data_IF_311857860666
#
_entry.id   IF_311857860666
#
_cell.length_a   1.000
_cell.length_b   1.000
_cell.length_c   1.000
_cell.angle_alpha   90.00
_cell.angle_beta   90.00
_cell.angle_gamma   90.00
#
_symmetry.space_group_name_H-M   'P 1'
#
loop_
_entity.id
_entity.type
_entity.pdbx_description
1 polymer ?
#
# COMPACT_ATOMS: atom_id res chain seq x y z
N UNK A 1 24.16 -10.56 -63.31
CA UNK A 1 22.93 -9.73 -63.78
C UNK A 1 22.52 -8.75 -63.08
N UNK A 2 22.74 -7.31 -63.56
CA UNK A 2 22.10 -5.89 -62.82
C UNK A 2 20.69 -5.62 -62.82
N UNK A 3 20.24 -4.44 -62.11
CA UNK A 3 20.77 -3.64 -61.44
C UNK A 3 19.48 -3.06 -60.31
N UNK A 4 20.08 -2.07 -59.43
CA UNK A 4 19.19 -1.59 -58.71
C UNK A 4 18.51 -0.17 -58.94
N UNK A 5 17.75 0.32 -57.85
CA UNK A 5 17.39 2.06 -57.59
C UNK A 5 16.08 1.85 -57.85
N UNK A 6 15.32 3.02 -56.75
CA UNK A 6 13.72 3.04 -56.86
C UNK A 6 13.09 4.16 -55.72
N UNK A 7 14.33 5.56 -55.83
CA UNK A 7 13.46 6.34 -54.95
C UNK A 7 13.87 7.75 -56.11
N UNK A 8 13.02 8.90 -56.11
CA UNK A 8 12.52 9.64 -54.72
C UNK A 8 11.41 10.99 -54.67
N UNK A 9 10.86 11.53 -54.03
CA UNK A 9 10.77 13.28 -53.67
C UNK A 9 9.32 13.22 -54.17
N UNK A 10 9.16 14.75 -53.44
CA UNK A 10 8.03 15.49 -53.45
C UNK A 10 6.46 15.95 -52.91
N UNK A 11 6.24 16.54 -52.30
CA UNK A 11 6.23 17.95 -51.84
C UNK A 11 5.04 19.03 -52.18
N UNK A 12 4.27 19.47 -50.97
CA UNK A 12 3.77 20.88 -51.20
C UNK A 12 2.61 20.79 -50.13
N UNK A 13 2.08 21.86 -49.94
CA UNK A 13 2.66 22.78 -49.11
C UNK A 13 1.39 24.23 -48.57
N UNK A 14 2.14 25.17 -48.03
CA UNK A 14 1.02 25.93 -46.85
C UNK A 14 0.12 26.90 -47.48
N UNK A 15 -1.19 27.39 -46.83
CA UNK A 15 -1.85 28.06 -46.76
C UNK A 15 -2.48 27.76 -45.25
N UNK A 16 -2.87 29.17 -44.34
CA UNK A 16 -3.34 30.60 -44.49
C UNK A 16 -4.86 30.56 -43.95
N UNK A 17 -5.15 31.61 -43.30
CA UNK A 17 -5.01 33.04 -42.91
C UNK A 17 -5.63 33.73 -41.87
N UNK A 18 -5.01 34.19 -41.13
CA UNK A 18 -5.52 35.25 -40.33
C UNK A 18 -7.38 35.36 -39.44
N UNK A 19 -7.36 36.52 -38.36
CA UNK A 19 -8.07 36.58 -37.32
C UNK A 19 -9.10 38.22 -37.57
N UNK A 20 -10.22 38.42 -36.58
CA UNK A 20 -10.97 39.34 -36.03
C UNK A 20 -11.25 39.28 -34.88
N UNK A 21 -11.74 39.57 -33.43
CA UNK A 21 -11.38 41.39 -33.45
C UNK A 21 -12.47 41.71 -33.12
N UNK A 22 -13.34 42.41 -32.75
CA UNK A 22 -14.45 42.77 -31.73
C UNK A 22 -14.72 44.30 -32.38
N UNK A 23 -16.16 44.69 -32.09
CA UNK A 23 -16.04 45.72 -31.07
C UNK A 23 -17.33 46.06 -30.26
N UNK A 24 -17.58 46.79 -29.05
CA UNK A 24 -18.44 47.44 -28.21
C UNK A 24 -19.82 47.46 -28.65
N UNK A 25 -20.54 47.96 -27.49
CA UNK A 25 -21.39 49.19 -26.29
C UNK A 25 -22.18 48.48 -26.20
N UNK A 26 -22.48 48.52 -24.41
CA UNK A 26 -22.27 49.27 -23.22
C UNK A 26 -23.07 48.62 -21.92
N UNK A 27 -23.55 49.27 -20.55
CA UNK A 27 -23.52 50.77 -19.86
C UNK A 27 -24.02 49.79 -18.37
N UNK A 28 -23.71 50.43 -17.25
CA UNK A 28 -22.96 51.91 -17.35
C UNK A 28 -23.19 52.64 -15.88
N UNK A 29 -23.58 51.99 -14.26
CA UNK A 29 -23.81 52.89 -13.67
C UNK A 29 -22.39 52.58 -12.05
N UNK A 30 -22.69 53.53 -11.23
CA UNK A 30 -21.83 54.49 -10.16
C UNK A 30 -22.07 54.65 -8.98
N UNK A 31 -20.57 55.01 -8.13
CA UNK A 31 -20.76 55.40 -7.43
C UNK A 31 -20.57 54.37 -5.92
N UNK A 32 -19.97 54.48 -4.51
CA UNK A 32 -19.05 55.67 -3.96
C UNK A 32 -17.64 55.05 -3.57
N UNK A 33 -16.38 55.04 -3.19
CA UNK A 33 -15.66 54.84 -2.85
C UNK A 33 -15.61 54.43 -0.96
N UNK A 34 -14.58 53.86 -0.50
CA UNK A 34 -15.01 53.38 0.83
C UNK A 34 -13.19 53.50 1.37
N UNK A 35 -13.06 53.66 2.67
CA UNK A 35 -11.59 53.97 3.18
C UNK A 35 -11.30 52.54 3.32
N UNK A 36 -9.50 52.82 3.35
CA UNK A 36 -8.68 51.91 3.57
C UNK A 36 -8.33 51.73 5.46
N UNK A 37 -8.18 50.59 5.55
CA UNK A 37 -8.51 49.85 6.93
C UNK A 37 -7.29 49.07 7.42
N UNK A 38 -5.82 49.08 7.50
CA UNK A 38 -4.93 48.42 7.98
C UNK A 38 -4.23 47.35 7.77
N UNK A 39 -2.98 47.36 7.63
CA UNK A 39 -2.07 45.94 7.79
C UNK A 39 -2.12 45.58 9.21
N UNK A 40 -2.48 44.60 10.06
CA UNK A 40 -2.07 43.92 10.90
C UNK A 40 -1.52 42.89 10.79
N UNK A 41 -0.30 42.64 11.31
CA UNK A 41 0.24 41.10 11.00
C UNK A 41 1.23 41.10 12.55
N UNK A 42 0.47 40.01 13.37
CA UNK A 42 2.02 39.18 14.11
C UNK A 42 1.07 38.43 14.73
N UNK A 43 1.98 37.36 14.76
CA UNK A 43 1.78 36.00 16.15
C UNK A 43 0.32 34.92 15.93
N UNK A 44 0.82 33.72 15.21
CA UNK A 44 -0.26 32.73 15.97
C UNK A 44 -0.19 32.81 17.12
N UNK A 45 -1.58 32.34 17.55
CA UNK A 45 -1.67 32.08 19.11
C UNK A 45 -1.63 30.60 19.76
N UNK A 46 -0.35 30.48 20.75
CA UNK A 46 -0.16 29.10 21.12
C UNK A 46 -1.28 29.02 22.49
N UNK A 47 -2.20 28.16 21.92
CA UNK A 47 -3.28 27.67 22.85
C UNK A 47 -2.04 26.84 24.22
N UNK A 48 -3.08 27.21 25.39
CA UNK A 48 -2.61 25.91 26.70
C UNK A 48 -4.11 25.65 27.40
N UNK A 49 -3.55 24.75 28.12
CA UNK A 49 -4.67 23.93 28.74
C UNK A 49 -5.19 23.08 27.49
N UNK A 50 -5.62 21.85 28.10
CA UNK A 50 -5.86 21.11 29.46
C UNK A 50 -4.23 19.85 29.39
N UNK A 51 -4.33 19.81 31.10
CA UNK A 51 -3.45 18.68 31.04
C UNK A 51 -4.67 17.73 32.07
N UNK A 52 -4.85 16.88 31.11
CA UNK A 52 -6.19 15.71 32.39
C UNK A 52 -6.13 14.44 31.26
N UNK A 53 -5.42 13.73 31.61
CA UNK A 53 -5.75 12.18 30.78
C UNK A 53 -4.65 11.70 30.74
N UNK A 54 -4.04 10.69 31.61
CA UNK A 54 -3.23 9.69 31.98
C UNK A 54 -3.22 8.48 31.49
N UNK A 55 -3.78 8.14 30.10
CA UNK A 55 -4.29 6.86 29.48
C UNK A 55 -2.42 6.61 28.95
N UNK A 56 -2.78 5.52 29.07
CA UNK A 56 -1.89 4.74 28.53
C UNK A 56 -1.87 5.04 26.85
N UNK A 57 -0.50 5.53 26.31
CA UNK A 57 -1.52 5.55 24.41
C UNK A 57 -0.80 3.98 24.26
N UNK A 58 -2.09 3.55 24.22
CA UNK A 58 -1.95 1.59 23.50
C UNK A 58 -1.25 2.16 21.97
N UNK A 59 0.00 1.60 22.03
CA UNK A 59 0.81 2.03 20.98
C UNK A 59 -0.11 1.44 19.68
N UNK A 60 -0.55 2.20 18.88
CA UNK A 60 -1.11 1.76 18.02
C UNK A 60 -0.83 0.80 16.72
N UNK A 61 -1.47 -0.29 16.68
CA UNK A 61 -0.80 -1.55 15.86
C UNK A 61 -1.70 -2.27 15.21
N UNK A 62 -1.08 -2.06 13.72
CA UNK A 62 -1.77 -2.69 12.32
C UNK A 62 -0.93 -4.01 12.03
N UNK A 63 -1.57 -4.73 11.47
CA UNK A 63 -0.77 -5.72 10.82
C UNK A 63 -1.43 -6.64 9.80
N UNK A 64 -1.93 -5.91 8.47
CA UNK A 64 -1.79 -6.49 7.69
C UNK A 64 -0.99 -7.32 6.20
N UNK A 65 -1.19 -8.05 6.18
CA UNK A 65 -0.45 -9.14 5.38
C UNK A 65 -1.95 -10.06 3.86
N UNK A 66 -0.94 -10.10 2.39
CA UNK A 66 -1.47 -10.34 1.48
C UNK A 66 -0.22 -11.10 0.40
N UNK A 67 -0.95 -12.39 0.18
CA UNK A 67 -0.69 -12.77 -1.22
C UNK A 67 -1.66 -13.32 -1.77
N UNK A 68 -1.42 -12.93 -3.17
CA UNK A 68 -2.22 -13.94 -4.21
C UNK A 68 -1.98 -13.27 -5.40
N UNK A 69 -2.16 -14.20 -6.61
CA UNK A 69 -2.23 -14.25 -7.75
C UNK A 69 -3.10 -14.73 -8.75
N UNK A 70 -3.30 -13.96 -10.35
CA UNK A 70 -4.21 -14.56 -11.21
C UNK A 70 -3.75 -15.05 -11.85
N UNK A 71 -3.88 -16.70 -11.83
CA UNK A 71 -3.29 -17.84 -12.68
C UNK A 71 -5.01 -18.42 -13.63
N UNK A 72 -4.22 -19.06 -14.37
CA UNK A 72 -5.52 -19.85 -14.78
C UNK A 72 -7.15 -19.97 -14.36
N UNK A 73 -6.82 -20.32 -13.45
CA UNK A 73 -8.50 -20.59 -12.60
C UNK A 73 -8.75 -19.43 -11.81
N UNK A 74 -8.56 -18.20 -12.02
CA UNK A 74 -8.84 -17.06 -11.64
C UNK A 74 -7.57 -16.59 -10.66
N UNK A 75 -8.40 -15.74 -9.76
CA UNK A 75 -7.67 -14.89 -8.41
C UNK A 75 -7.71 -15.88 -7.19
N UNK A 76 -6.37 -16.41 -7.23
CA UNK A 76 -6.61 -17.42 -5.26
C UNK A 76 -5.60 -16.24 -4.57
N UNK A 77 -5.87 -16.42 -3.67
CA UNK A 77 -5.35 -15.45 -2.43
C UNK A 77 -5.58 -15.59 -1.31
N UNK A 78 -4.31 -15.19 0.10
CA UNK A 78 -4.73 -15.67 1.20
C UNK A 78 -3.98 -13.98 1.78
N UNK A 79 -4.87 -13.25 2.52
CA UNK A 79 -4.91 -12.20 3.38
C UNK A 79 -5.43 -12.34 5.05
N UNK A 80 -4.71 -11.86 5.70
CA UNK A 80 -4.68 -11.67 7.15
C UNK A 80 -4.65 -10.00 7.63
N UNK A 81 -5.36 -9.63 8.21
CA UNK A 81 -5.45 -8.33 9.32
C UNK A 81 -5.69 -8.61 10.52
N UNK A 82 -4.75 -7.73 11.69
CA UNK A 82 -5.12 -7.27 12.74
C UNK A 82 -4.88 -6.21 12.95
N UNK A 83 -6.31 -5.85 13.77
CA UNK A 83 -6.56 -4.47 13.86
C UNK A 83 -6.33 -3.93 15.47
N UNK A 84 -5.96 -2.92 15.86
CA UNK A 84 -5.76 -2.15 17.08
C UNK A 84 -6.95 -2.54 18.41
N UNK A 85 -8.04 -2.80 17.87
CA UNK A 85 -9.07 -3.38 18.79
C UNK A 85 -8.66 -4.68 19.05
N UNK A 86 -7.55 -5.44 18.71
CA UNK A 86 -7.49 -7.19 18.86
C UNK A 86 -8.47 -8.12 17.44
N UNK A 87 -9.44 -7.60 16.72
CA UNK A 87 -9.90 -8.10 15.19
C UNK A 87 -9.22 -8.72 14.70
N UNK A 88 -8.43 -10.08 14.66
CA UNK A 88 -7.98 -10.95 13.73
C UNK A 88 -9.28 -11.64 12.63
N UNK A 89 -9.09 -10.90 11.13
CA UNK A 89 -9.82 -11.39 10.05
C UNK A 89 -8.83 -11.67 9.08
N UNK A 90 -9.41 -13.00 8.72
CA UNK A 90 -8.71 -14.05 8.00
C UNK A 90 -9.47 -14.13 6.43
N UNK A 91 -8.68 -13.98 5.23
CA UNK A 91 -9.85 -14.34 4.28
C UNK A 91 -8.50 -15.55 3.35
N UNK A 92 -9.21 -16.51 3.01
CA UNK A 92 -8.53 -17.56 2.13
C UNK A 92 -9.44 -17.31 0.82
N UNK A 93 -8.67 -17.73 -0.59
CA UNK A 93 -9.59 -17.75 -2.07
C UNK A 93 -8.32 -18.76 -2.73
N UNK A 94 -8.76 -20.16 -2.40
CA UNK A 94 -8.54 -21.05 -3.49
C UNK A 94 -9.36 -21.80 -3.94
N UNK A 95 -9.08 -21.57 -5.63
CA UNK A 95 -10.35 -21.96 -6.56
C UNK A 95 -9.67 -23.50 -6.67
N UNK A 96 -8.66 -24.13 -6.12
CA UNK A 96 -8.89 -25.50 -6.34
C UNK A 96 -10.01 -26.29 -5.74
N UNK A 97 -10.47 -26.82 -6.99
CA UNK A 97 -11.73 -27.64 -6.97
C UNK A 97 -12.93 -27.16 -7.11
N UNK A 98 -13.09 -25.61 -7.12
CA UNK A 98 -14.37 -25.07 -6.59
C UNK A 98 -14.99 -24.88 -5.16
N UNK A 99 -13.38 -24.48 -4.55
CA UNK A 99 -13.81 -24.54 -2.89
C UNK A 99 -13.95 -23.39 -2.81
N UNK A 100 -15.14 -23.06 -1.35
CA UNK A 100 -15.81 -21.86 -1.00
C UNK A 100 -14.94 -20.98 -0.19
N UNK A 101 -14.90 -19.65 -1.06
CA UNK A 101 -14.11 -18.42 -0.21
C UNK A 101 -13.91 -18.70 1.41
N UNK A 102 -12.90 -19.08 2.42
CA UNK A 102 -12.74 -19.09 3.74
C UNK A 102 -12.56 -17.30 4.35
N UNK A 103 -14.04 -17.03 4.78
CA UNK A 103 -13.51 -15.80 6.04
C UNK A 103 -13.98 -15.98 7.03
N UNK A 104 -12.69 -15.59 8.00
CA UNK A 104 -13.21 -15.56 9.65
C UNK A 104 -12.57 -14.48 9.91
N UNK A 105 -13.62 -14.25 11.17
CA UNK A 105 -13.12 -12.88 12.16
C UNK A 105 -13.05 -13.51 13.84
N UNK A 106 -12.48 -13.04 14.43
CA UNK A 106 -12.14 -13.07 15.89
C UNK A 106 -11.55 -12.37 16.39
N UNK A 107 -11.65 -12.07 17.80
CA UNK A 107 -11.23 -11.66 18.81
C UNK A 107 -9.87 -11.83 19.21
N UNK A 108 -8.67 -11.42 19.26
CA UNK A 108 -7.28 -12.70 19.83
C UNK A 108 -7.20 -11.59 21.06
N UNK A 109 -6.28 -12.37 22.36
CA UNK A 109 -6.39 -12.06 23.50
C UNK A 109 -5.10 -11.16 23.69
N UNK A 110 -4.92 -9.84 24.55
CA UNK A 110 -3.75 -9.05 24.25
C UNK A 110 -2.28 -9.78 24.04
N UNK A 111 -2.28 -10.57 25.38
CA UNK A 111 -0.71 -11.29 25.12
C UNK A 111 -0.90 -11.99 23.57
N UNK A 112 -1.70 -12.03 22.46
CA UNK A 112 -1.19 -12.63 20.92
C UNK A 112 -0.83 -11.40 20.50
N UNK A 113 -1.64 -10.19 20.99
CA UNK A 113 -0.99 -8.64 20.00
C UNK A 113 0.23 -8.26 20.40
N UNK A 114 0.78 -8.34 21.71
CA UNK A 114 2.08 -8.26 22.17
C UNK A 114 3.06 -9.50 21.99
N UNK A 115 2.87 -10.50 21.51
CA UNK A 115 3.76 -11.72 20.96
C UNK A 115 4.05 -11.30 19.34
N UNK A 116 2.68 -10.57 18.55
CA UNK A 116 3.08 -10.34 17.06
C UNK A 116 4.20 -8.92 17.37
N UNK A 117 3.78 -8.38 17.92
CA UNK A 117 4.72 -6.94 18.63
C UNK A 117 6.26 -7.48 18.30
N UNK A 118 6.56 -8.37 19.24
CA UNK A 118 7.93 -8.97 19.63
C UNK A 118 7.92 -9.50 18.46
N UNK A 119 7.58 -10.68 17.54
CA UNK A 119 7.86 -11.00 16.66
C UNK A 119 8.23 -9.71 15.38
N UNK A 120 7.60 -8.95 15.44
CA UNK A 120 8.42 -7.65 14.77
C UNK A 120 9.57 -7.29 14.81
N UNK A 121 9.64 -6.66 16.38
CA UNK A 121 10.64 -6.45 16.60
C UNK A 121 11.74 -7.06 16.74
N UNK A 122 11.92 -8.29 17.42
CA UNK A 122 13.03 -9.30 17.01
C UNK A 122 13.63 -9.71 15.55
N UNK A 123 12.39 -9.18 14.43
CA UNK A 123 12.98 -9.64 13.26
C UNK A 123 13.29 -8.28 12.47
N UNK A 124 13.77 -7.06 13.38
CA UNK A 124 14.07 -5.51 12.76
C UNK A 124 13.66 -4.86 11.42
N UNK A 125 12.61 -5.69 10.95
CA UNK A 125 11.81 -5.43 9.58
C UNK A 125 11.20 -3.92 8.90
N UNK A 126 11.25 -3.48 10.43
CA UNK A 126 11.30 -1.43 10.79
C UNK A 126 12.15 -0.83 9.33
N UNK A 127 13.52 -1.70 9.67
CA UNK A 127 15.20 -1.28 9.01
C UNK A 127 15.37 -1.22 7.69
N UNK A 128 14.27 -2.43 7.33
CA UNK A 128 14.35 -2.61 5.40
C UNK A 128 13.49 -1.82 4.80
N UNK A 129 13.71 -1.95 3.70
CA UNK A 129 13.44 -0.96 2.37
C UNK A 129 13.16 -2.02 0.90
N UNK A 130 11.74 -1.81 -0.09
CA UNK A 130 11.57 -2.69 -0.67
C UNK A 130 12.24 -2.01 -2.01
N UNK A 131 12.37 -0.84 -1.93
CA UNK A 131 13.24 -0.08 -3.39
C UNK A 131 13.74 -1.00 -4.16
N UNK A 132 14.47 -2.05 -3.81
CA UNK A 132 15.56 -3.15 -4.72
C UNK A 132 14.95 -4.45 -5.03
N UNK A 133 13.36 -4.70 -4.27
CA UNK A 133 12.70 -5.86 -4.80
C UNK A 133 12.16 -6.16 -5.47
N UNK A 134 12.14 -7.46 -5.72
CA UNK A 134 11.55 -7.57 -6.95
C UNK A 134 9.82 -7.16 -7.34
N UNK A 135 9.65 -6.33 -8.56
CA UNK A 135 8.50 -5.80 -8.46
C UNK A 135 7.11 -6.85 -8.38
N UNK A 136 5.63 -6.73 -8.18
CA UNK A 136 4.98 -7.38 -8.84
C UNK A 136 4.38 -8.09 -9.96
N UNK A 137 4.00 -9.07 -10.37
CA UNK A 137 4.33 -9.78 -11.69
C UNK A 137 3.04 -11.03 -11.65
N UNK A 138 2.89 -11.66 -12.72
CA UNK A 138 2.05 -12.65 -13.00
C UNK A 138 2.33 -13.83 -11.98
N UNK A 139 2.85 -14.27 -11.46
CA UNK A 139 3.54 -15.16 -10.72
C UNK A 139 3.05 -14.81 -9.94
N UNK A 140 2.96 -13.41 -9.05
CA UNK A 140 1.46 -13.03 -8.10
C UNK A 140 2.21 -11.95 -7.14
N UNK A 141 1.81 -11.54 -6.56
CA UNK A 141 1.94 -10.20 -5.45
C UNK A 141 1.50 -10.59 -4.33
N UNK A 142 2.63 -10.24 -3.03
CA UNK A 142 2.84 -10.04 -1.64
C UNK A 142 2.91 -8.84 -0.96
N UNK A 143 2.09 -8.34 -0.40
CA UNK A 143 1.87 -6.99 0.60
C UNK A 143 2.29 -7.10 1.99
N UNK A 144 3.17 -6.40 2.98
CA UNK A 144 2.97 -6.32 3.94
C UNK A 144 3.03 -5.36 4.57
N UNK A 145 2.00 -4.50 4.80
CA UNK A 145 1.64 -3.16 6.04
C UNK A 145 1.70 -3.40 7.45
N UNK A 146 2.82 -2.72 8.14
CA UNK A 146 2.85 -2.74 9.35
C UNK A 146 2.49 -1.25 10.30
N UNK A 147 1.79 -0.87 11.62
CA UNK A 147 1.83 0.00 11.80
C UNK A 147 2.37 -0.39 13.36
N UNK A 148 3.55 0.10 14.42
CA UNK A 148 3.74 -0.11 15.52
C UNK A 148 3.78 1.41 16.04
N UNK A 149 3.16 1.82 16.96
CA UNK A 149 3.51 2.98 17.21
C UNK A 149 3.45 4.32 16.64
N UNK A 150 4.58 4.78 16.07
CA UNK A 150 5.05 5.99 15.41
C UNK A 150 5.90 5.80 14.13
N UNK A 151 6.02 3.96 14.28
CA UNK A 151 6.50 3.64 12.66
C UNK A 151 5.56 2.82 12.03
N UNK A 152 5.70 3.58 10.49
CA UNK A 152 4.43 2.57 9.42
C UNK A 152 5.30 2.28 8.28
N UNK A 153 5.51 0.92 7.66
CA UNK A 153 5.98 0.20 6.73
C UNK A 153 4.93 -0.34 6.10
N UNK A 154 5.05 -0.45 4.75
CA UNK A 154 4.38 -0.56 3.64
C UNK A 154 4.85 -1.35 2.42
N UNK A 155 5.43 -2.63 2.29
CA UNK A 155 5.93 -3.45 1.13
C UNK A 155 4.80 -4.07 0.32
N UNK A 156 5.98 -3.89 -1.43
CA UNK A 156 4.90 -4.73 -2.14
C UNK A 156 6.08 -5.75 -2.99
N UNK A 157 5.77 -6.81 -3.58
CA UNK A 157 6.72 -7.24 -4.01
C UNK A 157 6.49 -8.52 -4.78
N UNK A 158 6.70 -9.56 -5.61
CA UNK A 158 6.75 -10.07 -6.35
C UNK A 158 6.18 -11.44 -5.01
N UNK A 159 5.98 -12.75 -5.94
CA UNK A 159 5.77 -14.11 -4.96
C UNK A 159 6.80 -14.88 -4.63
N UNK A 160 7.66 -14.88 -3.51
CA UNK A 160 8.85 -15.25 -3.03
C UNK A 160 8.40 -16.73 -3.41
N UNK A 161 9.00 -17.99 -3.92
CA UNK A 161 8.94 -19.05 -3.67
C UNK A 161 9.14 -20.00 -3.04
N UNK A 162 11.11 -19.33 -2.77
CA UNK A 162 12.29 -19.92 -1.86
C UNK A 162 13.30 -19.10 -1.75
N UNK A 163 14.30 -19.61 -0.66
CA UNK A 163 15.63 -19.18 -0.57
C UNK A 163 16.37 -18.55 -1.71
N UNK A 164 16.31 -19.45 -2.94
CA UNK A 164 16.36 -18.99 -4.26
C UNK A 164 16.01 -17.47 -4.89
N UNK A 165 15.27 -17.12 -4.73
CA UNK A 165 14.44 -16.27 -5.31
C UNK A 165 14.94 -14.56 -4.51
N UNK A 166 15.18 -15.45 -3.13
CA UNK A 166 15.99 -14.17 -2.12
C UNK A 166 17.32 -14.14 -2.48
N UNK A 167 18.71 -15.13 -2.79
CA UNK A 167 19.61 -15.18 -2.87
C UNK A 167 20.11 -14.84 -4.61
N UNK A 168 18.94 -14.74 -5.13
CA UNK A 168 19.38 -13.88 -6.57
C UNK A 168 18.93 -12.65 -7.11
N UNK A 169 18.28 -12.43 -5.48
CA UNK A 169 17.61 -10.44 -5.84
C UNK A 169 18.91 -9.60 -5.46
N UNK A 170 18.50 -8.61 -5.37
CA UNK A 170 19.46 -7.22 -5.40
C UNK A 170 19.23 -7.07 -3.76
N UNK A 171 18.80 -7.36 -3.03
CA UNK A 171 18.96 -6.95 -1.83
C UNK A 171 18.78 -8.50 -0.87
N UNK A 172 19.48 -9.33 -0.53
CA UNK A 172 19.50 -10.77 -0.57
C UNK A 172 19.14 -10.67 1.03
N UNK A 173 19.26 -10.28 1.99
CA UNK A 173 19.47 -9.69 3.52
C UNK A 173 17.92 -9.07 3.76
N UNK A 174 17.62 -8.30 2.97
CA UNK A 174 16.18 -7.50 4.14
C UNK A 174 15.06 -8.65 3.30
N UNK A 175 14.92 -9.39 1.83
CA UNK A 175 14.31 -10.08 1.50
C UNK A 175 14.19 -11.34 2.21
N UNK A 176 15.33 -11.50 2.98
CA UNK A 176 15.36 -12.83 3.73
C UNK A 176 14.75 -12.36 5.28
N UNK A 177 14.80 -11.35 5.77
CA UNK A 177 14.24 -11.19 6.77
C UNK A 177 12.74 -11.14 6.73
N UNK A 178 11.78 -10.37 5.03
CA UNK A 178 10.87 -10.34 5.16
C UNK A 178 10.49 -11.66 5.04
N UNK A 179 11.22 -12.55 4.19
CA UNK A 179 10.76 -14.45 3.84
C UNK A 179 10.44 -15.15 5.11
N UNK A 180 11.84 -15.01 6.40
CA UNK A 180 11.30 -15.47 7.51
C UNK A 180 10.04 -14.79 8.51
N UNK A 181 9.65 -13.46 8.48
CA UNK A 181 8.81 -13.16 8.99
C UNK A 181 7.31 -12.93 8.51
N UNK A 182 7.46 -13.30 7.06
CA UNK A 182 5.75 -13.49 6.57
C UNK A 182 6.07 -15.47 7.15
N UNK A 183 6.99 -16.07 7.18
CA UNK A 183 6.46 -17.58 7.57
C UNK A 183 6.46 -17.63 9.30
N UNK A 184 7.04 -16.99 10.13
CA UNK A 184 6.09 -16.72 11.11
C UNK A 184 4.77 -16.22 11.15
N UNK A 185 4.25 -15.17 10.72
CA UNK A 185 3.00 -14.38 11.08
C UNK A 185 2.22 -14.91 10.10
N UNK A 186 2.42 -16.34 9.12
CA UNK A 186 1.72 -17.85 9.12
C UNK A 186 1.49 -18.75 9.94
N UNK A 187 2.64 -18.63 10.41
CA UNK A 187 2.54 -20.13 11.33
C UNK A 187 1.37 -19.77 12.69
N UNK A 188 1.52 -18.16 13.16
CA UNK A 188 0.66 -17.99 13.60
C UNK A 188 -0.86 -17.83 14.03
N UNK A 189 -0.69 -17.41 12.57
CA UNK A 189 -1.93 -17.30 11.68
C UNK A 189 -3.08 -18.55 11.93
N UNK A 190 -2.48 -19.52 11.01
CA UNK A 190 -2.84 -21.00 10.61
C UNK A 190 -3.01 -21.43 12.17
N UNK A 191 -2.04 -21.28 12.97
CA UNK A 191 -2.67 -22.32 14.62
C UNK A 191 -3.52 -21.49 15.12
N UNK A 192 -4.15 -20.34 15.38
CA UNK A 192 -4.97 -19.76 15.70
C UNK A 192 -6.17 -19.58 15.22
N UNK A 193 -6.16 -19.66 13.81
CA UNK A 193 -7.81 -20.19 13.10
C UNK A 193 -7.37 -21.83 12.74
N UNK A 194 -6.33 -22.65 12.92
CA UNK A 194 -6.87 -23.93 12.92
C UNK A 194 -7.49 -24.04 14.47
N UNK A 195 -7.01 -24.14 15.28
CA UNK A 195 -7.51 -24.27 16.77
C UNK A 195 -8.76 -23.92 16.87
N UNK A 196 -9.43 -22.56 16.61
CA UNK A 196 -9.97 -21.75 17.39
C UNK A 196 -11.44 -22.12 16.31
N UNK A 197 -11.47 -22.38 14.78
CA UNK A 197 -12.51 -22.49 13.95
C UNK A 197 -12.68 -24.51 13.47
N UNK A 198 -11.32 -25.26 14.04
CA UNK A 198 -11.42 -26.51 13.84
C UNK A 198 -11.54 -26.94 12.13
N UNK A 199 -11.17 -25.82 11.37
CA UNK A 199 -10.89 -25.76 9.98
C UNK A 199 -8.86 -25.89 10.09
N UNK A 200 -8.67 -26.77 8.35
CA UNK A 200 -7.31 -26.77 7.94
C UNK A 200 -7.12 -25.60 7.69
N UNK A 201 -6.40 -24.94 7.92
CA UNK A 201 -5.71 -24.11 6.82
C UNK A 201 -5.02 -24.53 6.12
N UNK A 202 -5.63 -24.26 4.43
CA UNK A 202 -5.30 -24.84 3.49
C UNK A 202 -4.59 -24.43 2.82
#
# INVERSE_FOLDING_TARGET
MTPARGRPNRRRCCSGSQPSVLPANRSGEHAPPRPPARRDALRPRRCRACRGGGGTMASDFYLRYYVGHKGKFGHEFLEFEFRPDGKLRYANNSNYKNDVMIRKEAYVHKSVMEELKRIIDDSEITKEDDALWPPPDRVGRQELEIVIGDEHISFTTSKIGSLIDVNQSKDPEGLRVFYYLVQDLKCLVFSLIGLHFKIKPI
#
